data_IF_793606766542
#
_entry.id   IF_793606766542
#
_cell.length_a   1.000
_cell.length_b   1.000
_cell.length_c   1.000
_cell.angle_alpha   90.00
_cell.angle_beta   90.00
_cell.angle_gamma   90.00
#
_symmetry.space_group_name_H-M   'P 1'
#
loop_
_entity.id
_entity.type
_entity.pdbx_description
1 polymer ?
#
# COMPACT_ATOMS: atom_id res chain seq x y z
N UNK A 1 11.91 -30.73 20.30
CA UNK A 1 12.43 -30.31 21.50
C UNK A 1 11.52 -30.44 22.76
N UNK A 2 10.53 -30.31 22.47
CA UNK A 2 9.56 -30.35 23.81
C UNK A 2 8.77 -31.43 23.68
N UNK A 3 8.68 -32.52 22.98
CA UNK A 3 8.06 -34.01 22.95
C UNK A 3 8.27 -34.59 23.89
N UNK A 4 9.50 -34.50 24.67
CA UNK A 4 9.56 -35.32 25.49
C UNK A 4 9.63 -35.32 26.97
N UNK A 5 9.21 -33.95 26.86
CA UNK A 5 8.82 -33.18 27.99
C UNK A 5 7.31 -33.36 28.75
N UNK A 6 7.02 -34.45 29.31
CA UNK A 6 5.30 -34.54 29.98
C UNK A 6 5.12 -33.55 31.18
N UNK A 7 5.59 -32.57 31.23
CA UNK A 7 4.97 -31.50 32.74
C UNK A 7 3.55 -30.57 31.86
N UNK A 8 2.68 -30.15 33.32
CA UNK A 8 2.02 -29.56 32.37
C UNK A 8 2.38 -28.05 31.79
N UNK A 9 3.47 -27.36 32.08
CA UNK A 9 3.99 -26.54 31.65
C UNK A 9 4.45 -26.65 30.26
N UNK A 10 4.91 -27.79 30.06
CA UNK A 10 5.51 -28.47 28.47
C UNK A 10 3.91 -28.90 27.58
N UNK A 11 3.11 -28.99 27.80
CA UNK A 11 1.79 -29.17 27.34
C UNK A 11 0.69 -28.09 27.23
N UNK A 12 0.87 -26.68 28.23
CA UNK A 12 0.31 -25.83 27.73
C UNK A 12 1.32 -25.04 26.56
N UNK A 13 2.66 -25.17 26.67
CA UNK A 13 3.36 -24.36 25.57
C UNK A 13 3.01 -25.08 24.45
N UNK A 14 3.44 -26.41 24.29
CA UNK A 14 2.69 -26.77 22.98
C UNK A 14 1.39 -26.11 21.98
N UNK A 15 0.33 -26.51 23.70
CA UNK A 15 -0.58 -25.85 22.99
C UNK A 15 -0.97 -24.50 22.15
N UNK A 16 -0.01 -23.66 23.00
CA UNK A 16 0.12 -22.45 22.71
C UNK A 16 1.15 -22.27 21.06
N UNK A 17 2.19 -22.51 21.06
CA UNK A 17 2.78 -22.71 19.78
C UNK A 17 2.39 -23.27 18.80
N UNK A 18 1.56 -24.26 19.25
CA UNK A 18 1.26 -24.94 17.66
C UNK A 18 -0.06 -23.98 17.56
N UNK A 19 -0.98 -23.51 18.44
CA UNK A 19 -1.85 -22.16 17.71
C UNK A 19 -1.79 -21.37 17.50
N UNK A 20 -0.73 -20.66 17.37
CA UNK A 20 0.43 -19.70 17.34
C UNK A 20 0.20 -19.94 15.56
N UNK A 21 1.50 -21.23 15.60
CA UNK A 21 1.87 -21.51 14.14
C UNK A 21 0.49 -21.97 13.16
N UNK A 22 -0.52 -22.36 13.71
CA UNK A 22 -2.03 -23.18 12.55
C UNK A 22 -2.09 -21.37 12.33
N UNK A 23 -2.01 -20.49 13.15
CA UNK A 23 -2.78 -19.22 12.77
C UNK A 23 -1.64 -18.63 11.33
N UNK A 24 -0.23 -18.62 11.83
CA UNK A 24 0.72 -18.22 11.09
C UNK A 24 0.67 -18.38 9.41
N UNK A 25 0.32 -20.16 9.75
CA UNK A 25 0.13 -20.75 8.14
C UNK A 25 -1.37 -20.64 7.40
N UNK A 26 -1.91 -20.34 8.32
CA UNK A 26 -2.99 -20.17 8.04
C UNK A 26 -3.76 -18.81 7.30
N UNK A 27 -2.98 -17.99 8.18
CA UNK A 27 -3.59 -16.37 7.84
C UNK A 27 -2.60 -15.53 7.05
N UNK A 28 -0.85 -16.29 7.51
CA UNK A 28 0.18 -15.36 7.24
C UNK A 28 0.66 -14.45 8.14
N UNK A 29 0.00 -14.32 9.45
CA UNK A 29 0.04 -13.44 10.30
C UNK A 29 -0.20 -13.77 11.67
N UNK A 30 -0.01 -13.47 12.76
CA UNK A 30 -0.48 -13.57 13.95
C UNK A 30 -0.15 -12.08 14.95
N UNK A 31 -1.29 -11.80 15.60
CA UNK A 31 -0.99 -10.87 16.14
C UNK A 31 -1.79 -10.49 17.58
N UNK A 32 -0.98 -9.94 18.48
CA UNK A 32 -1.32 -9.66 20.04
C UNK A 32 -2.12 -8.49 20.04
N UNK A 33 -3.53 -8.55 20.56
CA UNK A 33 -4.36 -7.95 20.13
C UNK A 33 -4.43 -6.97 21.72
N UNK A 34 -4.21 -7.45 22.92
CA UNK A 34 -4.48 -7.26 24.00
C UNK A 34 -3.03 -6.32 24.35
N UNK A 35 -1.41 -6.76 23.49
CA UNK A 35 -0.07 -6.17 23.34
C UNK A 35 -0.56 -4.46 23.09
N UNK A 36 -1.12 -4.85 21.39
CA UNK A 36 -1.25 -3.76 20.50
C UNK A 36 -2.04 -2.27 21.12
N UNK A 37 -3.28 -3.62 22.16
CA UNK A 37 -4.02 -2.30 22.46
C UNK A 37 -3.76 -1.36 23.65
N UNK A 38 -2.62 -1.47 24.09
CA UNK A 38 -1.76 -0.91 24.70
C UNK A 38 -2.09 -1.74 26.46
N UNK A 39 -2.65 -2.80 26.26
CA UNK A 39 -2.83 -3.17 28.25
C UNK A 39 -2.00 -3.73 28.57
N UNK A 40 -0.54 -4.40 28.21
CA UNK A 40 0.18 -4.53 28.57
C UNK A 40 1.99 -4.15 27.94
N UNK A 41 2.51 -2.44 28.03
CA UNK A 41 3.65 -2.10 27.40
C UNK A 41 4.93 -2.62 28.19
N UNK A 42 5.32 -4.08 28.53
CA UNK A 42 6.79 -4.50 28.07
C UNK A 42 7.09 -3.90 26.93
N UNK A 43 8.01 -2.69 26.83
CA UNK A 43 9.09 -2.25 25.37
C UNK A 43 8.68 -1.56 24.97
N UNK A 44 9.13 -1.23 23.40
CA UNK A 44 8.56 -0.51 22.83
C UNK A 44 7.05 -0.51 21.84
N UNK A 45 6.34 1.05 21.86
CA UNK A 45 5.48 0.25 20.96
C UNK A 45 5.09 0.49 19.74
N UNK A 46 5.05 -0.99 19.36
CA UNK A 46 5.47 -1.19 17.71
C UNK A 46 3.81 -0.82 17.01
N UNK A 47 3.05 -0.39 17.28
CA UNK A 47 1.71 -0.46 16.98
C UNK A 47 1.74 0.53 15.24
N UNK A 48 2.53 1.71 15.64
CA UNK A 48 2.97 2.44 14.51
C UNK A 48 3.75 1.64 13.37
N UNK A 49 4.77 1.03 13.50
CA UNK A 49 5.14 -0.29 13.12
C UNK A 49 3.78 -1.26 12.69
N UNK A 50 3.17 -2.01 13.26
CA UNK A 50 2.09 -2.50 12.63
C UNK A 50 1.40 -1.94 11.37
N UNK A 51 1.13 -0.61 11.40
CA UNK A 51 0.20 -0.04 10.30
C UNK A 51 0.63 0.69 9.56
N UNK A 52 2.27 1.01 9.41
CA UNK A 52 2.97 1.47 8.44
C UNK A 52 3.11 -0.29 7.55
N UNK A 53 3.09 -0.96 8.08
CA UNK A 53 3.29 -2.87 7.12
C UNK A 53 1.97 -2.84 6.70
N UNK A 54 0.78 -3.23 7.52
CA UNK A 54 -0.65 -3.09 6.97
C UNK A 54 -0.70 -1.79 5.77
N UNK A 55 -0.52 -1.10 5.51
CA UNK A 55 -0.69 0.16 4.52
C UNK A 55 0.16 -0.03 3.37
N UNK A 56 1.36 -0.46 3.46
CA UNK A 56 2.30 -1.14 2.45
C UNK A 56 2.19 -2.41 2.19
N UNK A 57 1.40 -3.20 2.38
CA UNK A 57 0.76 -4.77 1.99
C UNK A 57 -0.52 -4.46 1.32
N UNK A 58 -1.27 -3.43 1.92
CA UNK A 58 -2.47 -2.80 0.97
C UNK A 58 -2.04 -2.35 -0.07
N UNK A 59 -1.00 -1.65 -0.11
CA UNK A 59 -0.50 -0.68 -1.47
C UNK A 59 0.36 -0.98 -2.44
N UNK A 60 0.87 -2.54 -2.28
CA UNK A 60 1.09 -3.52 -3.07
C UNK A 60 0.87 -3.47 -4.06
N UNK A 61 1.62 -3.19 -5.12
CA UNK A 61 0.72 -2.61 -6.80
C UNK A 61 -0.39 -3.46 -6.80
N UNK A 62 -0.30 -5.18 -6.71
CA UNK A 62 -1.10 -6.20 -7.31
C UNK A 62 -2.42 -5.77 -6.01
N UNK A 63 -2.71 -5.46 -5.05
CA UNK A 63 -3.92 -5.60 -3.59
C UNK A 63 -4.27 -4.18 -4.39
N UNK A 64 -3.29 -3.07 -4.65
CA UNK A 64 -4.03 -1.60 -4.53
C UNK A 64 -5.00 -1.64 -5.88
N UNK A 65 -4.14 -2.19 -7.09
CA UNK A 65 -4.92 -2.53 -8.25
C UNK A 65 -5.96 -3.29 -8.57
N UNK A 66 -6.05 -4.34 -7.84
CA UNK A 66 -7.42 -5.23 -7.89
C UNK A 66 -8.67 -4.86 -7.20
N UNK A 67 -8.45 -3.94 -5.73
CA UNK A 67 -9.15 -2.81 -4.64
C UNK A 67 -9.88 -2.13 -5.32
N UNK A 68 -9.25 -1.13 -6.49
CA UNK A 68 -9.70 -0.37 -7.07
C UNK A 68 -10.96 -0.83 -8.09
N UNK A 69 -10.03 -1.84 -8.97
CA UNK A 69 -10.78 -2.08 -10.41
C UNK A 69 -11.96 -2.92 -9.74
N UNK A 70 -12.30 -3.78 -8.41
CA UNK A 70 -13.57 -4.22 -7.62
C UNK A 70 -14.14 -3.17 -7.24
N UNK A 71 -13.96 -1.90 -6.84
CA UNK A 71 -14.43 -0.68 -6.43
C UNK A 71 -15.32 -0.53 -7.71
N UNK A 72 -14.77 -0.18 -8.75
CA UNK A 72 -14.97 0.03 -9.70
C UNK A 72 -16.13 -0.74 -10.72
N UNK A 73 -16.06 -1.75 -10.60
CA UNK A 73 -16.74 -2.79 -10.79
C UNK A 73 -18.09 -3.06 -10.31
N UNK A 74 -17.73 -2.66 -9.31
CA UNK A 74 -19.19 -2.29 -8.18
C UNK A 74 -20.13 -1.54 -8.24
N UNK A 75 -19.43 -0.06 -8.53
CA UNK A 75 -20.08 1.15 -8.33
C UNK A 75 -19.98 2.16 -8.94
N UNK A 76 -19.20 1.87 -10.42
CA UNK A 76 -19.03 2.79 -11.65
C UNK A 76 -20.21 2.19 -12.79
N UNK A 77 -21.30 2.98 -12.98
CA UNK A 77 -21.67 3.07 -14.49
C UNK A 77 -21.64 3.12 -15.51
N UNK A 78 -20.12 3.63 -15.50
CA UNK A 78 -19.44 3.81 -17.10
C UNK A 78 -17.90 2.98 -16.81
N UNK A 79 -17.67 2.15 -15.94
CA UNK A 79 -16.65 1.09 -16.32
C UNK A 79 -16.33 0.18 -17.18
N UNK A 80 -15.51 0.37 -17.73
CA UNK A 80 -14.97 -0.57 -18.84
C UNK A 80 -13.30 -0.45 -18.68
N UNK A 81 -12.72 -2.28 -18.20
CA UNK A 81 -11.83 -2.17 -17.27
C UNK A 81 -10.44 -2.14 -18.93
N UNK A 82 -10.87 -2.17 -19.95
CA UNK A 82 -10.27 -2.18 -21.00
C UNK A 82 -10.41 -1.02 -21.99
N UNK A 83 -11.04 0.10 -21.91
CA UNK A 83 -11.51 1.36 -22.25
C UNK A 83 -10.44 2.34 -22.46
N UNK A 84 -10.15 2.97 -23.41
CA UNK A 84 -9.44 4.48 -23.08
C UNK A 84 -9.41 5.00 -21.92
N UNK A 85 -10.22 5.68 -21.90
CA UNK A 85 -10.81 6.70 -20.49
C UNK A 85 -10.36 5.62 -18.88
N UNK A 86 -10.80 4.70 -18.90
CA UNK A 86 -10.11 3.95 -17.81
C UNK A 86 -8.58 4.20 -17.62
N UNK A 87 -8.16 3.98 -18.74
CA UNK A 87 -6.90 3.72 -18.62
C UNK A 87 -6.00 5.38 -18.43
N UNK A 88 -6.68 6.52 -19.20
CA UNK A 88 -6.37 7.39 -18.78
C UNK A 88 -6.90 8.21 -17.06
N UNK A 89 -7.75 7.67 -16.65
CA UNK A 89 -8.29 7.72 -15.74
C UNK A 89 -6.92 7.46 -14.33
N UNK A 90 -6.88 6.20 -14.53
CA UNK A 90 -5.21 5.62 -13.92
C UNK A 90 -3.78 6.37 -14.24
N UNK A 91 -4.04 6.17 -14.71
CA UNK A 91 -2.85 7.54 -15.23
C UNK A 91 -2.69 8.58 -14.65
N UNK A 92 -3.98 9.68 -14.91
CA UNK A 92 -4.35 10.72 -14.05
C UNK A 92 -4.12 10.63 -12.76
N UNK A 93 -4.89 9.66 -11.90
CA UNK A 93 -4.71 9.11 -10.83
C UNK A 93 -3.24 8.98 -10.46
N UNK A 94 -2.51 7.99 -10.66
CA UNK A 94 -1.67 7.92 -10.54
C UNK A 94 -0.66 9.58 -10.37
N UNK A 95 -0.23 10.25 -11.75
CA UNK A 95 0.16 11.22 -11.66
C UNK A 95 0.19 12.37 -10.88
N UNK A 96 -1.43 12.43 -10.44
CA UNK A 96 -1.61 13.40 -9.35
C UNK A 96 -1.13 13.05 -8.05
N UNK A 97 -1.10 11.43 -7.69
CA UNK A 97 -0.74 11.47 -6.64
C UNK A 97 0.69 11.58 -6.47
N UNK A 98 2.02 11.39 -7.51
CA UNK A 98 2.99 11.73 -7.53
C UNK A 98 3.04 12.94 -6.89
N UNK A 99 2.29 13.92 -7.64
CA UNK A 99 2.39 15.31 -7.84
C UNK A 99 2.10 16.27 -6.58
N UNK A 100 1.11 15.47 -5.60
CA UNK A 100 0.68 15.57 -4.55
C UNK A 100 2.05 16.05 -3.74
N UNK A 101 2.89 14.81 -3.86
CA UNK A 101 3.33 14.64 -3.08
C UNK A 101 5.12 14.93 -3.11
N UNK A 102 5.30 15.13 -4.36
CA UNK A 102 6.81 15.20 -5.09
C UNK A 102 7.10 16.65 -5.69
N UNK A 103 5.74 17.13 -6.25
CA UNK A 103 5.45 18.29 -7.25
C UNK A 103 6.32 18.11 -8.34
N UNK A 104 5.70 16.52 -8.86
CA UNK A 104 6.74 16.00 -10.12
C UNK A 104 5.82 15.02 -10.47
N UNK A 105 5.21 14.78 -12.04
CA UNK A 105 4.81 14.03 -12.15
C UNK A 105 5.75 12.18 -12.42
N UNK A 106 4.81 11.62 -12.58
CA UNK A 106 6.11 9.99 -12.76
C UNK A 106 6.95 10.11 -13.44
N UNK A 107 6.60 10.72 -14.73
CA UNK A 107 7.67 10.93 -15.53
C UNK A 107 9.00 12.09 -15.53
N UNK A 108 8.51 13.01 -14.92
CA UNK A 108 9.52 14.21 -14.20
C UNK A 108 10.17 13.56 -13.50
N UNK A 109 9.69 12.57 -12.26
CA UNK A 109 10.66 11.74 -11.25
C UNK A 109 11.78 11.12 -11.88
N UNK A 110 11.24 10.07 -12.82
CA UNK A 110 12.60 9.56 -13.85
C UNK A 110 13.06 9.93 -14.23
N UNK A 111 12.93 11.56 -14.81
CA UNK A 111 14.05 12.03 -15.87
C UNK A 111 15.00 12.50 -14.48
N UNK A 112 14.61 13.31 -13.59
CA UNK A 112 15.34 14.21 -12.84
C UNK A 112 16.35 12.98 -11.79
N UNK A 113 15.57 11.96 -11.39
CA UNK A 113 16.26 10.98 -10.36
C UNK A 113 17.13 9.73 -11.28
N UNK A 114 16.50 9.45 -12.44
CA UNK A 114 17.58 8.35 -12.74
C UNK A 114 18.88 8.67 -13.33
N UNK A 115 19.90 8.05 -12.89
CA UNK A 115 21.21 8.58 -12.95
C UNK A 115 21.84 7.21 -13.31
N UNK A 116 22.26 6.99 -14.50
CA UNK A 116 23.46 5.17 -14.56
C UNK A 116 24.68 5.78 -14.09
N UNK A 117 25.50 6.17 -13.46
CA UNK A 117 26.54 6.92 -12.12
C UNK A 117 26.22 6.35 -11.02
N UNK A 118 25.23 7.01 -10.57
CA UNK A 118 25.20 6.32 -9.43
C UNK A 118 24.56 4.96 -9.18
N UNK A 119 24.96 4.65 -7.25
CA UNK A 119 24.28 3.03 -7.46
C UNK A 119 23.06 2.48 -7.78
N UNK A 120 22.82 1.59 -8.18
CA UNK A 120 21.66 1.27 -8.84
C UNK A 120 20.63 1.99 -9.32
N UNK A 121 21.21 2.95 -9.97
CA UNK A 121 20.92 3.69 -11.45
C UNK A 121 19.93 4.85 -10.58
N UNK A 122 20.52 5.47 -9.33
CA UNK A 122 19.39 6.56 -8.52
C UNK A 122 18.10 5.57 -7.77
N UNK A 123 18.31 4.47 -7.95
CA UNK A 123 16.59 3.82 -7.47
C UNK A 123 16.66 3.41 -5.95
N UNK A 124 15.78 4.04 -5.07
CA UNK A 124 15.67 3.93 -3.63
C UNK A 124 15.28 2.19 -3.18
N UNK A 125 14.40 1.55 -4.56
CA UNK A 125 14.37 0.25 -4.11
C UNK A 125 13.95 -0.36 -5.53
N UNK A 126 13.66 -1.65 -5.65
CA UNK A 126 13.87 -2.03 -7.23
C UNK A 126 13.11 -3.78 -6.80
N UNK A 127 12.19 -4.47 -7.92
CA UNK A 127 12.00 -6.01 -6.96
C UNK A 127 12.84 -6.63 -6.73
N UNK A 128 14.28 -7.00 -6.32
CA UNK A 128 15.22 -7.86 -6.00
C UNK A 128 15.84 -7.16 -4.86
N UNK A 129 15.50 -5.85 -4.42
CA UNK A 129 16.83 -5.00 -3.52
C UNK A 129 16.60 -5.86 -2.00
N UNK A 130 17.46 -5.82 -1.38
CA UNK A 130 18.55 -4.77 -1.30
C UNK A 130 20.01 -5.70 -2.87
N UNK A 131 19.83 -6.82 -2.22
CA UNK A 131 20.94 -7.65 -2.96
C UNK A 131 20.80 -8.00 -4.41
N UNK A 132 19.83 -8.22 -5.11
CA UNK A 132 19.44 -8.44 -6.27
C UNK A 132 20.03 -7.69 -7.22
N UNK A 133 19.92 -7.48 -8.69
CA UNK A 133 20.26 -7.14 -10.05
C UNK A 133 18.84 -5.91 -9.72
N UNK A 134 19.11 -4.66 -10.03
CA UNK A 134 18.34 -4.02 -10.78
C UNK A 134 17.96 -4.49 -12.48
N UNK A 135 16.66 -4.67 -13.02
CA UNK A 135 16.44 -4.74 -14.27
C UNK A 135 15.55 -3.43 -14.90
N UNK A 136 15.63 -3.95 -16.27
CA UNK A 136 14.85 -2.91 -16.78
C UNK A 136 13.40 -2.57 -16.73
N UNK A 137 12.42 -3.37 -16.41
CA UNK A 137 11.43 -2.75 -15.68
C UNK A 137 10.87 -2.09 -14.17
N UNK A 138 12.64 -1.99 -13.33
CA UNK A 138 12.45 -1.57 -12.21
C UNK A 138 12.51 0.33 -12.22
N UNK A 139 13.65 0.06 -13.53
CA UNK A 139 13.79 2.12 -13.99
C UNK A 139 12.86 2.65 -14.63
N UNK A 140 11.87 2.21 -14.73
CA UNK A 140 10.41 2.84 -15.61
C UNK A 140 9.06 3.11 -14.27
N UNK A 141 9.55 2.60 -13.32
CA UNK A 141 8.76 2.99 -11.98
C UNK A 141 9.07 3.89 -11.25
N UNK A 142 8.34 5.03 -11.56
CA UNK A 142 8.68 6.47 -10.85
C UNK A 142 8.69 6.22 -9.09
N UNK A 143 7.65 5.08 -8.40
CA UNK A 143 7.85 5.06 -6.78
C UNK A 143 9.27 4.29 -6.95
N UNK A 144 10.15 4.12 -7.48
CA UNK A 144 11.32 3.31 -6.90
C UNK A 144 11.96 4.12 -6.67
N UNK A 145 12.16 5.76 -7.20
CA UNK A 145 13.23 6.66 -7.05
C UNK A 145 12.44 7.80 -5.62
N UNK A 146 11.69 7.10 -5.21
CA UNK A 146 10.87 7.78 -4.25
C UNK A 146 11.99 7.52 -2.87
N UNK A 147 12.40 8.62 -2.10
CA UNK A 147 12.69 8.51 -0.76
C UNK A 147 11.48 7.85 0.02
N UNK A 148 12.02 7.47 1.58
CA UNK A 148 11.31 6.61 2.61
C UNK A 148 9.92 7.91 2.73
N UNK A 149 10.20 9.16 3.54
CA UNK A 149 9.00 10.27 3.56
C UNK A 149 8.14 10.36 2.61
N UNK A 150 8.42 10.28 0.83
CA UNK A 150 7.92 10.76 0.10
C UNK A 150 6.87 9.30 -0.61
N UNK A 151 7.57 7.70 -0.01
CA UNK A 151 6.52 6.76 -0.03
C UNK A 151 5.28 6.64 0.81
N UNK A 152 5.94 6.91 2.71
CA UNK A 152 5.35 6.84 3.45
C UNK A 152 4.13 8.08 3.05
N UNK A 153 4.45 9.36 2.39
CA UNK A 153 3.64 10.22 2.15
C UNK A 153 2.12 9.90 1.39
N UNK A 154 2.73 9.61 -0.07
CA UNK A 154 2.17 8.58 -1.15
C UNK A 154 1.16 7.29 -0.41
N UNK A 155 1.95 6.39 0.47
CA UNK A 155 0.87 5.68 0.83
C UNK A 155 -0.32 6.26 1.77
N UNK A 156 -0.08 6.75 2.67
CA UNK A 156 -1.03 7.67 3.38
C UNK A 156 -2.31 8.63 2.92
N UNK A 157 -1.73 9.42 1.41
CA UNK A 157 -2.57 9.55 0.45
C UNK A 157 -3.25 8.64 -0.46
N UNK A 158 -3.04 7.53 -1.20
CA UNK A 158 -3.43 6.44 -1.15
C UNK A 158 -4.16 5.67 -0.51
N UNK A 159 -4.32 5.38 0.85
CA UNK A 159 -4.60 4.53 1.47
C UNK A 159 -6.56 5.72 2.06
N UNK A 160 -6.19 6.53 2.25
CA UNK A 160 -7.41 7.35 2.66
C UNK A 160 -8.41 7.51 0.84
N UNK A 161 -7.94 7.65 -0.04
CA UNK A 161 -8.76 7.54 -1.30
C UNK A 161 -9.16 6.26 -1.06
N UNK A 162 -8.88 5.24 -1.34
CA UNK A 162 -9.19 3.77 -1.09
C UNK A 162 -10.16 3.97 -0.14
N UNK A 163 -10.43 4.18 1.08
CA UNK A 163 -11.16 4.33 1.89
C UNK A 163 -12.14 4.84 1.94
N UNK A 164 -12.21 6.07 1.30
CA UNK A 164 -13.18 6.65 0.97
C UNK A 164 -13.99 6.21 -0.38
N UNK A 165 -13.52 5.48 -1.40
CA UNK A 165 -14.29 4.73 -2.45
C UNK A 165 -14.38 3.66 -2.10
N UNK A 166 -14.22 2.64 -1.07
CA UNK A 166 -14.96 1.66 -0.10
C UNK A 166 -16.47 2.21 0.28
N UNK A 167 -15.98 3.15 1.18
CA UNK A 167 -17.41 3.56 1.47
C UNK A 167 -18.47 4.19 0.61
N UNK A 168 -17.79 4.38 -0.50
CA UNK A 168 -18.81 4.56 -1.29
C UNK A 168 -19.44 3.84 -1.73
N UNK A 169 -18.47 2.78 -2.25
CA UNK A 169 -18.81 0.95 -2.68
C UNK A 169 -20.15 0.48 -1.56
N UNK A 170 -19.68 0.43 -0.77
CA UNK A 170 -20.96 0.02 0.74
C UNK A 170 -21.94 0.94 0.71
N UNK A 171 -22.12 2.24 0.54
CA UNK A 171 -22.87 2.61 0.35
C UNK A 171 -23.90 2.97 -0.62
N UNK A 172 -23.56 2.11 -1.36
CA UNK A 172 -24.01 1.83 -3.13
C UNK A 172 -24.29 3.20 -3.86
N UNK A 173 -23.45 4.22 -3.64
CA UNK A 173 -23.32 4.71 -4.52
C UNK A 173 -22.97 5.84 -5.75
N UNK A 174 -23.99 5.09 -6.45
CA UNK A 174 -23.78 5.26 -8.35
C UNK A 174 -22.94 6.49 -8.90
N UNK A 175 -21.30 6.06 -9.04
CA UNK A 175 -20.53 6.91 -9.37
C UNK A 175 -20.52 6.89 -11.00
N UNK A 176 -19.78 7.57 -12.14
CA UNK A 176 -19.02 7.87 -13.12
C UNK A 176 -17.49 8.00 -12.72
N UNK A 177 -17.07 7.83 -14.17
CA UNK A 177 -15.17 8.20 -14.09
C UNK A 177 -15.10 9.87 -13.72
N UNK A 178 -16.23 10.30 -14.30
CA UNK A 178 -16.01 11.61 -14.40
C UNK A 178 -16.22 12.35 -12.39
N UNK A 179 -17.05 11.31 -12.08
CA UNK A 179 -17.10 11.90 -10.44
C UNK A 179 -16.07 10.98 -9.72
N UNK A 180 -15.64 10.18 -9.81
CA UNK A 180 -14.09 9.56 -9.28
C UNK A 180 -12.90 10.52 -9.32
N UNK A 181 -13.10 11.59 -10.83
CA UNK A 181 -12.24 12.62 -11.07
C UNK A 181 -12.18 13.77 -10.12
N UNK A 182 -13.57 14.13 -10.05
CA UNK A 182 -14.13 15.04 -9.10
C UNK A 182 -13.47 15.12 -7.89
N UNK A 183 -14.24 13.72 -6.89
CA UNK A 183 -13.94 13.43 -5.95
C UNK A 183 -12.28 13.07 -5.51
N UNK A 184 -11.57 12.64 -6.73
CA UNK A 184 -9.81 12.73 -6.45
C UNK A 184 -9.46 14.26 -6.34
N UNK A 185 -9.84 15.07 -6.86
CA UNK A 185 -9.54 16.49 -7.09
C UNK A 185 -10.11 17.42 -5.87
N UNK A 186 -11.27 17.01 -5.09
CA UNK A 186 -11.61 17.58 -3.72
C UNK A 186 -10.96 17.02 -2.44
N UNK A 187 -10.39 15.78 -2.78
CA UNK A 187 -9.70 14.83 -1.54
C UNK A 187 -8.37 15.71 -1.84
N UNK A 188 -7.78 16.21 -2.36
CA UNK A 188 -6.52 16.45 -2.73
C UNK A 188 -6.28 18.08 -2.46
N UNK A 189 -7.75 18.84 -2.67
CA UNK A 189 -7.94 20.40 -2.10
C UNK A 189 -8.12 20.08 -0.79
N UNK A 190 -8.81 19.25 -0.22
CA UNK A 190 -8.87 19.15 1.04
C UNK A 190 -7.86 19.07 2.22
N UNK A 191 -7.04 18.47 1.57
CA UNK A 191 -5.58 18.12 2.11
C UNK A 191 -4.28 19.11 1.86
N UNK A 192 -5.01 20.72 0.98
CA UNK A 192 -3.74 21.21 0.77
C UNK A 192 -2.89 20.89 -0.10
N UNK A 193 -2.62 19.90 -0.93
CA UNK A 193 -2.11 19.51 -1.83
C UNK A 193 -1.95 19.53 -2.88
N UNK A 194 -0.94 20.13 -4.30
CA UNK A 194 -0.56 20.72 -5.35
C UNK A 194 -1.37 19.87 -6.12
N UNK A 195 -2.15 20.40 -6.96
CA UNK A 195 -3.00 19.65 -8.37
C UNK A 195 -2.15 19.85 -9.54
N UNK A 196 -2.10 18.78 -10.13
CA UNK A 196 -1.14 18.85 -12.03
C UNK A 196 -2.36 19.92 -12.80
#
# INVERSE_FOLDING_TARGET
VGYRVNSYEATQFRIWATSVLKEYLTKGFVLDDERLKGKDVFGADYFDDLLDRIREIRLSERRYYQKITDIYSECSSDYDRDSEETRLFFKTVQNMMHYAVTKQTAAEIIYDRADAERPHMGLTTWKNAPDGRVVKSDVTVAKNYLSEKEVDSLNRLSNVFIDIAEQRAEDHILMTMADWSGLLRKYMDLNNRPML
#
